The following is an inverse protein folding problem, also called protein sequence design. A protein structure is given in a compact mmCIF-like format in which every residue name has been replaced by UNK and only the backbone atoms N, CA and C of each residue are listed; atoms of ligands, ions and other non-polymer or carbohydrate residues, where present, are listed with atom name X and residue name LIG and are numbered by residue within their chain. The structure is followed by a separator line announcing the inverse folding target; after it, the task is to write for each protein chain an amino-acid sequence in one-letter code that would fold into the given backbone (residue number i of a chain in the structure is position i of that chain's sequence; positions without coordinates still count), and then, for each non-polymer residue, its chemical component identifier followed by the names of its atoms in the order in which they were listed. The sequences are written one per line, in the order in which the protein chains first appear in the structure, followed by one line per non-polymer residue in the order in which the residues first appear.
data_IF_415561174150
#
_entry.id   IF_415561174150
#
_cell.length_a   1.000
_cell.length_b   1.000
_cell.length_c   1.000
_cell.angle_alpha   90.00
_cell.angle_beta   90.00
_cell.angle_gamma   90.00
#
_symmetry.space_group_name_H-M   'P 1'
#
loop_
_entity.id
_entity.type
_entity.pdbx_description
1 polymer ?
#
# COMPACT_ATOMS: atom_id res chain seq x y z
N UNK A 1 -18.56 8.78 33.98
CA UNK A 1 -18.22 9.03 32.88
C UNK A 1 -17.76 8.33 31.92
N UNK A 2 -18.62 8.02 30.59
CA UNK A 2 -17.79 7.16 29.62
C UNK A 2 -16.75 8.00 29.32
N UNK A 3 -14.99 7.17 28.96
CA UNK A 3 -14.26 7.70 27.99
C UNK A 3 -14.56 7.55 27.08
N UNK A 4 -14.40 8.76 26.18
CA UNK A 4 -14.37 8.65 24.81
C UNK A 4 -13.42 7.76 24.17
N UNK A 5 -13.02 6.48 23.84
CA UNK A 5 -12.02 5.65 23.21
C UNK A 5 -11.40 6.77 22.22
N UNK A 6 -10.57 7.15 22.11
CA UNK A 6 -9.75 8.30 21.05
C UNK A 6 -9.84 7.04 19.77
N UNK A 7 -10.42 7.12 18.60
CA UNK A 7 -10.13 6.50 17.32
C UNK A 7 -9.13 5.63 17.42
N UNK A 8 -8.55 4.34 17.34
CA UNK A 8 -7.27 3.81 17.30
C UNK A 8 -6.80 4.92 15.71
N UNK A 9 -5.86 4.09 15.21
CA UNK A 9 -4.91 4.54 14.10
C UNK A 9 -5.67 4.18 12.76
N UNK A 10 -5.53 2.62 12.85
CA UNK A 10 -6.56 1.98 11.89
C UNK A 10 -8.23 2.45 11.35
N UNK A 11 -8.79 3.02 12.47
CA UNK A 11 -10.13 3.35 12.41
C UNK A 11 -10.03 4.99 11.49
N UNK A 12 -9.30 5.32 11.75
CA UNK A 12 -8.85 6.72 11.21
C UNK A 12 -7.98 6.50 9.25
N UNK A 13 -7.20 5.40 9.79
CA UNK A 13 -6.79 5.21 8.28
C UNK A 13 -7.81 4.91 7.05
N UNK A 14 -8.99 4.06 7.70
CA UNK A 14 -10.22 3.45 6.93
C UNK A 14 -11.30 4.42 6.74
N UNK A 15 -11.31 5.25 7.63
CA UNK A 15 -12.37 6.34 7.28
C UNK A 15 -11.56 7.45 6.11
N UNK A 16 -10.48 7.64 5.66
CA UNK A 16 -9.77 8.24 4.82
C UNK A 16 -10.08 7.31 3.81
N UNK A 17 -10.69 6.47 3.60
CA UNK A 17 -10.74 5.94 1.90
C UNK A 17 -9.47 5.68 0.88
N UNK A 18 -8.56 5.94 1.47
CA UNK A 18 -7.15 5.44 0.40
C UNK A 18 -5.81 4.41 0.76
N UNK A 19 -5.33 4.46 -0.31
CA UNK A 19 -4.54 2.69 -0.09
C UNK A 19 -3.19 3.80 0.94
N UNK A 20 -3.31 2.65 2.10
CA UNK A 20 -2.29 2.80 3.01
C UNK A 20 -1.62 1.40 3.48
N UNK A 21 -0.43 1.84 3.80
CA UNK A 21 0.32 0.60 4.51
C UNK A 21 0.95 0.87 6.08
N UNK A 22 1.46 -0.05 6.65
CA UNK A 22 1.74 -0.18 8.16
C UNK A 22 3.58 -0.33 7.91
N UNK A 23 4.19 0.58 8.80
CA UNK A 23 5.54 0.56 9.08
C UNK A 23 6.09 0.16 10.42
N UNK A 24 6.38 -0.85 10.87
CA UNK A 24 6.92 -1.43 12.20
C UNK A 24 8.42 -0.24 12.70
N UNK A 25 8.44 1.08 13.21
CA UNK A 25 9.01 1.49 13.63
C UNK A 25 9.63 1.04 14.65
N UNK A 26 11.46 1.35 15.11
CA UNK A 26 11.98 0.60 16.15
C UNK A 26 11.69 -0.64 16.77
N UNK A 27 11.39 -1.57 16.00
CA UNK A 27 11.28 -2.95 16.41
C UNK A 27 12.63 -3.36 16.73
N UNK A 28 12.11 -4.22 17.76
CA UNK A 28 12.96 -5.04 18.81
C UNK A 28 13.80 -5.90 18.00
N UNK A 29 15.20 -6.48 18.01
CA UNK A 29 15.51 -7.20 16.44
C UNK A 29 15.35 -8.84 16.46
N UNK A 30 14.81 -9.36 17.90
CA UNK A 30 13.96 -10.42 18.20
C UNK A 30 12.91 -10.05 18.79
N UNK A 31 12.19 -11.04 18.79
CA UNK A 31 10.67 -11.66 20.27
C UNK A 31 9.36 -11.50 19.32
N UNK A 32 8.41 -12.54 20.18
CA UNK A 32 7.18 -12.49 19.94
C UNK A 32 6.17 -11.37 19.66
N UNK A 33 7.20 -10.17 20.20
CA UNK A 33 6.11 -8.77 19.92
C UNK A 33 5.98 -8.26 18.42
N UNK A 34 7.02 -8.97 17.88
CA UNK A 34 7.02 -8.37 16.33
C UNK A 34 6.23 -8.97 15.79
N UNK A 35 6.15 -10.54 15.97
CA UNK A 35 5.07 -11.80 15.09
C UNK A 35 3.98 -11.06 16.22
N UNK A 36 3.14 -10.87 17.01
CA UNK A 36 2.11 -10.03 17.33
C UNK A 36 1.47 -8.59 17.06
N UNK A 37 2.24 -7.94 16.95
CA UNK A 37 2.01 -6.68 16.21
C UNK A 37 1.74 -6.63 14.93
N UNK A 38 2.53 -8.02 14.25
CA UNK A 38 2.08 -8.22 12.84
C UNK A 38 0.31 -9.14 12.53
N UNK A 39 0.43 -10.05 13.24
CA UNK A 39 -0.63 -11.12 13.46
C UNK A 39 -1.70 -9.77 13.87
N UNK A 40 -1.85 -9.06 14.24
CA UNK A 40 -3.14 -8.30 14.85
C UNK A 40 -3.23 -7.29 14.16
N UNK A 41 -1.75 -6.65 13.21
CA UNK A 41 -2.13 -5.68 11.87
C UNK A 41 -2.77 -6.30 10.56
N UNK A 42 -2.72 -7.75 10.48
CA UNK A 42 -3.32 -8.94 9.51
C UNK A 42 -4.68 -8.97 9.67
N UNK A 43 -5.12 -9.42 10.86
CA UNK A 43 -6.19 -10.19 10.95
C UNK A 43 -7.26 -9.30 11.08
N UNK A 44 -7.25 -7.88 11.53
CA UNK A 44 -8.16 -7.08 11.18
C UNK A 44 -8.02 -5.94 9.61
N UNK A 45 -7.22 -6.44 9.42
CA UNK A 45 -7.26 -5.61 7.62
C UNK A 45 -8.14 -6.48 6.29
N UNK A 46 -8.42 -7.48 6.49
CA UNK A 46 -9.22 -8.43 5.48
C UNK A 46 -8.67 -8.90 4.22
N UNK A 47 -7.19 -8.28 3.99
CA UNK A 47 -6.19 -8.00 2.61
C UNK A 47 -4.76 -8.83 3.31
N UNK A 48 -4.11 -9.49 2.59
CA UNK A 48 -3.02 -9.69 2.58
C UNK A 48 -1.95 -8.88 4.06
N UNK A 49 -1.34 -9.61 4.68
CA UNK A 49 -0.52 -9.02 4.99
C UNK A 49 0.70 -8.52 4.29
N UNK A 50 0.89 -8.89 3.53
CA UNK A 50 2.09 -8.44 2.62
C UNK A 50 1.18 -7.21 1.70
N UNK A 51 0.65 -7.39 1.53
CA UNK A 51 -0.02 -6.38 0.93
C UNK A 51 -0.11 -5.02 1.74
N UNK A 52 -0.04 -5.14 3.59
CA UNK A 52 -0.51 -3.75 3.85
C UNK A 52 0.60 -3.37 5.04
N UNK A 53 1.30 -4.56 4.96
CA UNK A 53 2.34 -4.47 6.55
C UNK A 53 4.19 -4.11 5.49
N UNK A 54 4.79 -3.21 5.58
CA UNK A 54 6.24 -3.60 5.20
C UNK A 54 7.10 -4.67 6.05
N UNK A 55 7.52 -5.27 5.16
CA UNK A 55 8.11 -6.45 5.93
C UNK A 55 9.59 -6.18 6.14
N UNK A 56 10.41 -4.74 5.40
CA UNK A 56 11.41 -4.44 6.43
C UNK A 56 11.17 -3.60 7.24
N UNK A 57 11.43 -4.24 8.64
CA UNK A 57 11.23 -4.03 10.00
C UNK A 57 12.41 -2.81 10.19
N UNK A 58 12.28 -1.58 10.98
CA UNK A 58 12.79 -0.41 10.87
C UNK A 58 13.28 -1.16 12.14
N UNK A 59 14.49 -1.56 12.60
CA UNK A 59 14.63 -2.05 13.72
C UNK A 59 15.21 -1.18 14.48
N UNK A 60 15.32 -1.47 16.08
CA UNK A 60 15.89 -0.03 17.04
C UNK A 60 17.94 -0.52 16.82
N UNK A 61 18.22 0.14 16.23
CA UNK A 61 19.59 0.46 15.98
C UNK A 61 20.09 1.59 16.12
N UNK A 62 21.17 1.83 16.86
CA UNK A 62 22.13 2.61 17.19
C UNK A 62 22.12 3.90 16.03
N UNK A 63 22.64 3.20 14.82
CA UNK A 63 23.00 3.65 13.46
C UNK A 63 21.95 4.93 13.17
N UNK A 64 20.61 4.75 13.68
CA UNK A 64 18.86 5.73 13.57
C UNK A 64 19.43 6.76 14.23
N UNK A 65 19.37 6.53 15.54
CA UNK A 65 20.00 7.83 16.67
C UNK A 65 21.23 8.46 16.17
N UNK A 66 22.36 7.97 16.00
CA UNK A 66 23.58 8.67 15.66
C UNK A 66 23.30 8.91 14.34
N UNK A 67 22.53 8.44 13.60
CA UNK A 67 22.69 9.71 12.34
C UNK A 67 21.70 10.83 11.99
N UNK A 68 20.22 10.68 12.81
CA UNK A 68 19.61 11.48 13.48
C UNK A 68 20.26 12.69 14.68
N UNK A 69 21.10 12.28 15.05
CA UNK A 69 22.14 13.68 16.04
C UNK A 69 22.99 14.29 15.24
N UNK A 70 23.74 13.51 14.29
CA UNK A 70 24.24 14.25 13.35
C UNK A 70 23.36 15.00 12.41
N UNK A 71 22.04 15.09 12.02
CA UNK A 71 21.26 15.50 11.14
C UNK A 71 21.61 15.01 9.64
N UNK A 72 22.33 13.76 9.61
CA UNK A 72 21.88 12.86 8.36
C UNK A 72 21.22 11.89 8.37
N UNK A 73 20.80 11.27 6.95
CA UNK A 73 19.86 10.79 6.75
C UNK A 73 20.93 9.11 7.21
N UNK A 74 20.40 8.21 7.49
CA UNK A 74 21.07 6.64 8.11
C UNK A 74 21.61 6.39 6.62
N UNK A 75 21.57 6.44 5.60
CA UNK A 75 22.18 6.42 4.44
C UNK A 75 23.76 6.93 3.89
N UNK A 76 23.22 8.58 4.52
CA UNK A 76 24.49 9.14 4.42
C UNK A 76 25.18 8.55 5.86
N UNK A 77 24.90 8.58 6.87
CA UNK A 77 26.07 8.82 7.63
C UNK A 77 26.49 7.00 8.26
N UNK A 78 25.81 5.88 8.00
CA UNK A 78 25.89 4.47 8.10
C UNK A 78 26.09 3.49 6.09
N UNK A 79 26.50 3.88 5.48
CA UNK A 79 26.13 3.54 4.13
C UNK A 79 25.70 2.24 3.66
N UNK A 80 26.61 1.55 4.38
CA UNK A 80 26.80 -0.10 3.93
C UNK A 80 26.73 -0.61 5.23
N UNK A 81 25.87 0.44 5.91
CA UNK A 81 24.97 -0.65 7.44
C UNK A 81 23.79 -1.12 7.13
N UNK A 82 23.40 -1.94 8.51
CA UNK A 82 22.46 -2.63 7.94
C UNK A 82 20.76 -1.79 8.19
N UNK A 83 21.23 -0.88 8.85
CA UNK A 83 20.14 0.22 8.80
C UNK A 83 19.43 0.91 7.26
N UNK A 84 21.04 1.42 6.86
CA UNK A 84 20.63 1.61 5.64
C UNK A 84 19.72 1.15 4.86
N UNK A 85 20.09 -0.24 4.72
CA UNK A 85 19.50 -1.32 3.91
C UNK A 85 18.24 -2.14 4.29
N UNK A 86 17.64 -1.66 5.50
CA UNK A 86 16.32 -1.27 5.75
C UNK A 86 15.23 0.10 5.14
N UNK A 87 16.40 1.31 5.32
CA UNK A 87 15.41 2.41 4.72
C UNK A 87 15.53 1.70 2.98
N UNK A 88 16.51 0.97 2.73
CA UNK A 88 16.44 0.66 0.98
C UNK A 88 14.60 -0.27 0.65
N UNK A 89 15.40 -1.24 1.66
CA UNK A 89 14.28 -1.99 1.34
C UNK A 89 13.17 -1.48 1.70
N UNK A 90 12.52 -0.63 2.72
CA UNK A 90 11.13 0.00 3.04
C UNK A 90 10.92 0.72 1.30
N UNK A 91 12.08 1.47 0.90
CA UNK A 91 11.49 2.53 -0.15
C UNK A 91 11.20 1.34 -1.32
N UNK A 92 12.12 0.17 -1.41
CA UNK A 92 11.34 -0.61 -2.78
C UNK A 92 10.27 -1.14 -2.61
N UNK A 93 9.76 -1.47 -0.62
CA UNK A 93 7.89 -2.34 -1.12
C UNK A 93 7.28 -1.04 -1.09
N UNK A 94 7.58 0.02 -1.22
CA UNK A 94 6.62 1.39 -1.63
C UNK A 94 6.37 1.61 -2.71
N UNK A 95 7.98 1.41 -3.53
CA UNK A 95 7.95 1.82 -4.99
C UNK A 95 6.97 0.55 -6.17
N UNK A 96 7.10 -0.46 -5.47
CA UNK A 96 6.29 -1.94 -5.75
C UNK A 96 5.08 -1.72 -5.97
N UNK A 97 4.64 -1.23 -4.39
CA UNK A 97 3.21 -0.67 -4.62
C UNK A 97 2.63 0.65 -4.93
N UNK A 98 3.34 1.56 -5.46
CA UNK A 98 3.27 2.74 -6.15
C UNK A 98 2.72 2.37 -7.80
N UNK A 99 3.76 1.51 -8.38
CA UNK A 99 3.82 1.05 -9.33
C UNK A 99 2.57 -0.18 -9.76
N UNK A 100 2.55 -1.17 -8.69
CA UNK A 100 1.17 -1.75 -9.01
C UNK A 100 0.20 -0.85 -8.83
N UNK A 101 -0.25 0.03 -8.22
CA UNK A 101 -1.13 0.82 -8.22
C UNK A 101 -1.54 1.56 -9.65
N UNK A 102 -0.39 2.00 -9.94
CA UNK A 102 -0.28 2.76 -11.27
C UNK A 102 -0.90 1.61 -12.44
N UNK A 103 -0.23 0.64 -12.56
CA UNK A 103 -0.14 -0.61 -13.47
C UNK A 103 -1.79 -1.24 -13.46
N UNK A 104 -2.58 -1.10 -11.86
CA UNK A 104 -3.84 -1.53 -12.32
C UNK A 104 -4.74 -0.58 -12.72
N UNK A 105 -4.31 1.01 -12.22
CA UNK A 105 -5.30 1.91 -13.23
C UNK A 105 -5.72 2.13 -14.57
N UNK A 106 -4.29 1.58 -14.93
CA UNK A 106 -4.09 1.24 -16.73
C UNK A 106 -4.88 0.04 -16.54
N UNK A 107 -4.94 -0.62 -16.67
CA UNK A 107 -5.35 -1.67 -17.00
C UNK A 107 -7.10 -1.80 -16.59
N UNK A 108 -7.32 -1.05 -15.58
CA UNK A 108 -9.24 -0.87 -15.60
C UNK A 108 -9.62 0.22 -16.86
N UNK A 109 -8.99 1.03 -17.27
CA UNK A 109 -8.88 2.14 -17.89
C UNK A 109 -9.18 1.32 -19.36
N UNK A 110 -8.27 0.59 -19.35
CA UNK A 110 -8.42 -0.42 -20.71
C UNK A 110 -9.54 -0.83 -20.96
N UNK A 111 -9.84 -1.91 -19.85
CA UNK A 111 -11.25 -2.86 -19.76
C UNK A 111 -12.60 -1.59 -20.10
N UNK A 112 -12.13 -0.43 -19.70
CA UNK A 112 -13.37 0.35 -19.36
C UNK A 112 -14.07 0.69 -20.99
N UNK A 113 -12.58 1.18 -21.22
CA UNK A 113 -12.50 1.47 -23.05
C UNK A 113 -12.99 0.37 -23.81
N UNK A 114 -12.83 -0.58 -23.96
CA UNK A 114 -12.75 -2.01 -24.81
C UNK A 114 -14.66 -2.25 -24.05
N UNK A 115 -14.95 -2.11 -23.23
CA UNK A 115 -16.31 -2.10 -22.63
C UNK A 115 -17.28 -1.40 -23.54
N UNK A 116 -17.15 0.19 -23.24
CA UNK A 116 -17.68 1.08 -24.04
C UNK A 116 -17.75 0.93 -25.36
N UNK A 117 -16.54 0.28 -25.89
CA UNK A 117 -16.63 0.07 -27.52
C UNK A 117 -17.01 -0.77 -28.05
N UNK A 118 -17.83 -2.12 -27.31
CA UNK A 118 -18.43 -3.48 -27.81
C UNK A 118 -20.08 -2.95 -27.34
N UNK A 119 -20.13 -2.02 -26.73
CA UNK A 119 -21.39 -1.28 -26.25
C UNK A 119 -22.04 -0.10 -27.45
N UNK A 120 -21.16 0.57 -27.99
CA UNK A 120 -21.36 1.26 -29.09
C UNK A 120 -21.75 0.77 -30.64
N UNK A 121 -20.77 -0.95 -30.81
CA UNK A 121 -20.98 -1.50 -31.55
C UNK A 121 -22.23 -2.42 -31.69
N UNK A 122 -22.34 -2.91 -30.27
CA UNK A 122 -23.74 -3.07 -30.30
C UNK A 122 -24.82 -2.61 -30.71
N UNK A 123 -25.09 -1.54 -30.14
CA UNK A 123 -26.44 -0.29 -30.78
C UNK A 123 -25.84 0.02 -31.93
N UNK A 124 -25.11 0.33 -32.35
CA UNK A 124 -24.61 0.55 -34.13
C UNK A 124 -25.19 -1.24 -35.28
N UNK A 125 -25.38 -1.85 -34.67
CA UNK A 125 -26.48 -3.05 -35.12
C UNK A 125 -27.35 -3.40 -34.89
N UNK A 126 -27.76 -2.90 -33.50
CA UNK A 126 -29.27 -2.97 -33.10
C UNK A 126 -30.27 -1.87 -34.45
N UNK A 127 -29.12 -0.44 -34.60
CA UNK A 127 -29.80 0.37 -35.46
C UNK A 127 -30.22 -0.09 -36.65
N UNK A 128 -29.03 -0.87 -37.17
CA UNK A 128 -29.23 -1.27 -38.99
C UNK A 128 -30.10 -2.03 -38.50
N UNK A 129 -30.28 -3.26 -38.18
CA UNK A 129 -31.39 -4.85 -37.96
C UNK A 129 -33.17 -3.47 -37.94
N UNK A 130 -33.04 -2.46 -37.20
CA UNK A 130 -34.42 -1.47 -37.15
C UNK A 130 -34.42 -1.02 -38.71
N UNK A 131 -33.65 -0.87 -39.23
CA UNK A 131 -33.92 0.12 -40.49
C UNK A 131 -34.15 -1.11 -41.81
N UNK A 132 -33.50 -1.72 -41.84
CA UNK A 132 -33.84 -3.07 -42.72
C UNK A 132 -35.19 -3.97 -42.17
N UNK A 133 -35.99 -3.86 -41.60
CA UNK A 133 -37.16 -4.25 -41.18
C UNK A 133 -38.42 -2.90 -41.14
N UNK A 134 -37.62 -1.96 -41.83
CA UNK A 134 -38.88 -1.23 -41.66
C UNK A 134 -39.07 -0.34 -43.16
N UNK A 135 -38.51 -1.31 -44.19
CA UNK A 135 -38.69 -1.49 -45.53
C UNK A 135 -38.88 -2.38 -46.30
#
# INVERSE_FOLDING_TARGET
MPTSRRPSRRSASRAWKRPYGFVLNQAPIRGQRIDNAANTLAEEAALDLAEVLARPLIVMRNDHQDSLASGLAVSEFAPNGKSADEIRGLWRWIETRLELEATTNVLIDQVISVADGMLHAAAEHAADETTTLAS
#
